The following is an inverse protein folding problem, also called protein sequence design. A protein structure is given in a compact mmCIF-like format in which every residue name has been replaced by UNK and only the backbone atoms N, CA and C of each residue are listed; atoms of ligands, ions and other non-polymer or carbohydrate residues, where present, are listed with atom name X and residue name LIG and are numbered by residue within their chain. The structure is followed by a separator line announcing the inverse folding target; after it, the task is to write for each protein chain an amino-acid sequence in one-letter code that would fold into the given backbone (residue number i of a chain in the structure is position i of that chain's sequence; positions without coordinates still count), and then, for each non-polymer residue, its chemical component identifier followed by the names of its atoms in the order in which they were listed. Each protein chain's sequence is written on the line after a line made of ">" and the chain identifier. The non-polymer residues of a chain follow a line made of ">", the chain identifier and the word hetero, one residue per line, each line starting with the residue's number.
data_IF_829258780717
#
_entry.id   IF_829258780717
#
_cell.length_a   1.000
_cell.length_b   1.000
_cell.length_c   1.000
_cell.angle_alpha   90.00
_cell.angle_beta   90.00
_cell.angle_gamma   90.00
#
_symmetry.space_group_name_H-M   'P 1'
#
loop_
_entity.id
_entity.type
_entity.pdbx_description
1 polymer ?
#
# COMPACT_ATOMS: atom_id res chain seq x y z
N UNK A 1 20.51 -24.34 4.74
CA UNK A 1 19.98 -24.09 6.78
C UNK A 1 18.82 -22.94 6.95
N UNK A 2 18.01 -24.09 7.13
CA UNK A 2 16.19 -23.09 7.66
C UNK A 2 16.16 -23.52 9.27
N UNK A 3 17.03 -22.67 9.94
CA UNK A 3 16.71 -22.81 11.68
C UNK A 3 15.82 -21.69 11.66
N UNK A 4 14.90 -21.80 12.27
CA UNK A 4 13.98 -20.93 13.24
C UNK A 4 15.06 -20.34 14.49
N UNK A 5 15.27 -19.10 14.47
CA UNK A 5 15.79 -18.57 15.32
C UNK A 5 14.90 -17.42 15.85
N UNK A 6 14.12 -17.67 17.42
CA UNK A 6 13.78 -16.41 18.12
C UNK A 6 14.65 -16.69 18.80
N UNK A 7 15.91 -15.48 18.56
CA UNK A 7 16.53 -14.85 19.34
C UNK A 7 16.19 -13.95 20.56
N UNK A 8 16.44 -14.51 22.16
CA UNK A 8 16.35 -13.71 22.84
C UNK A 8 17.68 -12.63 23.19
N UNK A 9 17.60 -11.85 24.09
CA UNK A 9 18.90 -10.74 24.60
C UNK A 9 18.90 -9.78 23.87
N UNK A 10 17.52 -8.78 23.94
CA UNK A 10 18.37 -6.95 24.47
C UNK A 10 17.17 -6.51 25.34
N UNK A 11 17.40 -6.53 26.50
CA UNK A 11 16.11 -5.79 27.31
C UNK A 11 14.61 -5.60 26.51
N UNK A 12 13.79 -6.34 26.70
CA UNK A 12 12.95 -5.93 26.87
C UNK A 12 12.38 -5.46 28.31
N UNK A 13 11.93 -3.80 28.36
CA UNK A 13 11.37 -3.29 29.46
C UNK A 13 10.62 -4.38 30.39
N UNK A 14 11.33 -4.61 31.25
CA UNK A 14 10.81 -5.18 32.42
C UNK A 14 10.01 -4.39 32.55
N UNK A 15 8.75 -4.67 32.22
CA UNK A 15 7.19 -4.21 32.53
C UNK A 15 7.11 -4.90 33.72
N UNK A 16 7.39 -5.31 34.49
CA UNK A 16 6.43 -5.73 36.02
C UNK A 16 5.14 -4.36 35.41
N UNK A 17 4.41 -4.77 34.26
CA UNK A 17 2.75 -4.26 34.34
C UNK A 17 2.02 -5.18 35.27
N UNK A 18 2.02 -4.39 36.03
CA UNK A 18 0.80 -4.76 37.54
C UNK A 18 -0.57 -4.66 36.66
N UNK A 19 -1.40 -5.48 36.17
CA UNK A 19 -2.87 -5.75 35.39
C UNK A 19 -3.96 -5.09 36.18
N UNK A 20 -3.63 -4.43 37.66
CA UNK A 20 -4.78 -3.78 38.86
C UNK A 20 -4.80 -2.37 37.62
N UNK A 21 -4.24 -2.09 36.83
CA UNK A 21 -4.49 -0.84 36.04
C UNK A 21 -4.16 -0.51 35.16
N UNK A 22 -5.43 -0.85 34.24
CA UNK A 22 -6.44 -0.21 33.15
C UNK A 22 -8.20 -1.06 33.54
N UNK A 23 -8.74 -0.34 34.00
CA UNK A 23 -9.91 -0.62 33.96
C UNK A 23 -10.66 0.22 32.90
N UNK A 24 -9.96 1.09 32.06
CA UNK A 24 -10.49 1.83 31.09
C UNK A 24 -11.03 1.51 29.38
N UNK A 25 -11.13 -0.19 29.61
CA UNK A 25 -11.29 -0.86 28.37
C UNK A 25 -12.56 -1.91 28.45
N UNK A 26 -13.45 -1.58 29.49
CA UNK A 26 -14.98 -2.27 29.43
C UNK A 26 -14.94 -3.63 29.72
N UNK A 27 -14.05 -4.11 29.98
CA UNK A 27 -14.51 -6.02 30.60
C UNK A 27 -14.65 -5.62 31.48
N UNK A 28 -15.28 -5.72 32.65
CA UNK A 28 -14.99 -6.53 34.07
C UNK A 28 -14.41 -7.50 34.46
N UNK A 29 -13.32 -7.07 35.17
CA UNK A 29 -12.52 -8.32 36.25
C UNK A 29 -12.82 -9.51 36.46
N UNK A 30 -14.49 -9.73 36.58
CA UNK A 30 -14.62 -11.33 36.58
C UNK A 30 -15.15 -12.41 35.80
N UNK A 31 -14.60 -12.18 35.11
CA UNK A 31 -14.21 -13.56 33.86
C UNK A 31 -13.00 -14.21 33.67
N UNK A 32 -12.19 -13.98 34.99
CA UNK A 32 -10.96 -14.85 35.06
C UNK A 32 -10.90 -16.07 35.95
N UNK A 33 -11.66 -16.38 36.74
CA UNK A 33 -11.50 -17.44 38.06
C UNK A 33 -11.54 -18.73 37.02
N UNK A 34 -10.45 -19.46 36.98
CA UNK A 34 -10.19 -20.99 36.82
C UNK A 34 -9.15 -20.62 35.47
N UNK A 35 -8.87 -19.43 34.88
CA UNK A 35 -8.41 -19.32 33.67
C UNK A 35 -6.36 -19.47 34.05
N UNK A 36 -5.66 -20.65 33.45
CA UNK A 36 -3.98 -20.62 33.31
C UNK A 36 -3.59 -19.26 32.42
N UNK A 37 -3.32 -17.83 33.27
CA UNK A 37 -1.89 -17.45 31.98
C UNK A 37 -1.24 -17.98 31.99
N UNK A 38 -0.47 -18.44 30.89
CA UNK A 38 0.96 -18.80 30.74
C UNK A 38 1.52 -17.37 29.76
N UNK A 39 2.75 -17.13 30.49
CA UNK A 39 3.77 -16.42 30.30
C UNK A 39 4.61 -16.83 29.19
N UNK A 40 5.40 -16.25 28.05
CA UNK A 40 5.99 -16.14 26.85
C UNK A 40 7.09 -17.42 27.41
N UNK A 41 8.05 -16.86 28.56
CA UNK A 41 8.72 -17.38 28.80
C UNK A 41 8.59 -19.18 29.37
N UNK A 42 7.01 -19.76 29.63
CA UNK A 42 6.82 -20.85 29.82
C UNK A 42 6.35 -21.60 28.42
N UNK A 43 6.15 -20.70 26.97
CA UNK A 43 5.97 -21.45 26.19
C UNK A 43 7.71 -21.47 25.45
N UNK A 44 8.14 -20.99 25.70
CA UNK A 44 9.63 -20.64 25.17
C UNK A 44 10.99 -22.03 25.50
N UNK A 45 10.69 -22.78 26.46
CA UNK A 45 11.81 -23.34 26.75
C UNK A 45 11.75 -25.10 26.23
N UNK A 46 10.34 -25.45 25.17
CA UNK A 46 10.72 -26.83 24.66
C UNK A 46 10.12 -26.81 23.65
N UNK A 47 8.87 -26.24 23.44
CA UNK A 47 7.78 -26.57 22.96
C UNK A 47 7.82 -26.07 21.38
N UNK A 48 8.84 -25.54 20.37
CA UNK A 48 7.97 -24.70 19.02
C UNK A 48 9.01 -25.93 18.19
N UNK A 49 8.01 -26.36 17.28
CA UNK A 49 8.70 -27.29 16.08
C UNK A 49 9.32 -26.53 15.15
N UNK A 50 9.90 -27.20 14.32
CA UNK A 50 10.70 -26.47 13.00
C UNK A 50 9.64 -25.77 11.95
N UNK A 51 8.33 -26.26 12.30
CA UNK A 51 7.44 -25.99 11.08
C UNK A 51 6.93 -24.87 12.01
N UNK A 52 6.82 -24.74 12.86
CA UNK A 52 6.15 -23.69 13.71
C UNK A 52 4.63 -24.03 14.68
N UNK A 53 4.45 -24.98 14.93
CA UNK A 53 3.77 -25.44 15.60
C UNK A 53 4.36 -25.60 17.11
N UNK A 54 3.48 -24.88 18.16
CA UNK A 54 3.41 -24.54 19.65
C UNK A 54 2.82 -25.78 20.21
N UNK A 55 3.34 -26.72 20.73
CA UNK A 55 2.98 -27.77 21.52
C UNK A 55 2.70 -27.62 23.04
N UNK A 56 1.51 -27.64 24.04
CA UNK A 56 1.81 -27.39 25.30
C UNK A 56 1.10 -28.72 26.13
N UNK A 57 1.28 -28.78 27.34
CA UNK A 57 0.08 -29.71 27.96
C UNK A 57 -0.96 -28.98 28.62
N UNK A 58 -1.87 -29.62 29.00
CA UNK A 58 -3.43 -29.25 29.08
C UNK A 58 -3.09 -28.78 30.67
N UNK A 59 -3.53 -27.62 31.50
CA UNK A 59 -3.45 -27.12 32.52
C UNK A 59 -4.26 -26.45 32.69
N UNK A 60 -5.58 -26.45 32.06
CA UNK A 60 -6.84 -25.68 32.10
C UNK A 60 -7.88 -26.04 31.38
N UNK A 61 -9.07 -25.94 31.00
CA UNK A 61 -9.98 -26.03 29.90
C UNK A 61 -10.41 -24.64 29.37
N UNK A 62 -9.68 -24.10 29.70
CA UNK A 62 -9.62 -22.70 28.76
C UNK A 62 -7.86 -22.09 29.12
N UNK A 63 -7.63 -22.42 28.01
CA UNK A 63 -6.03 -21.59 28.13
C UNK A 63 -6.09 -20.13 27.25
N UNK A 64 -5.51 -19.01 27.79
CA UNK A 64 -5.36 -17.93 27.15
C UNK A 64 -3.63 -17.31 26.74
N UNK A 65 -3.90 -17.08 25.63
CA UNK A 65 -2.30 -16.81 25.00
C UNK A 65 -2.32 -15.65 24.40
N UNK A 66 -1.69 -14.17 25.30
CA UNK A 66 -1.40 -13.17 25.16
C UNK A 66 -0.84 -13.13 23.78
N UNK A 67 -0.47 -12.17 22.44
CA UNK A 67 0.28 -12.37 21.76
C UNK A 67 0.51 -11.13 21.06
N UNK A 68 1.87 -10.23 21.30
CA UNK A 68 1.77 -8.84 20.45
C UNK A 68 2.31 -9.00 19.35
N UNK A 69 1.81 -7.72 18.42
CA UNK A 69 2.78 -7.68 17.44
C UNK A 69 2.71 -6.41 17.01
N UNK A 70 4.05 -6.09 16.28
CA UNK A 70 4.49 -4.31 16.32
C UNK A 70 3.91 -4.16 14.81
N UNK A 71 3.44 -3.49 14.47
CA UNK A 71 2.92 -2.76 13.36
C UNK A 71 4.27 -1.37 12.88
N UNK A 72 4.62 -1.79 12.28
CA UNK A 72 5.51 -0.82 11.16
C UNK A 72 5.12 0.65 10.12
N UNK A 73 4.14 -0.11 9.38
CA UNK A 73 3.14 1.02 8.57
C UNK A 73 1.70 1.77 9.21
N UNK A 74 1.23 3.15 8.93
CA UNK A 74 0.17 3.59 9.75
C UNK A 74 -1.50 2.99 9.03
N UNK A 75 -1.02 1.89 8.00
CA UNK A 75 -2.14 1.91 6.77
C UNK A 75 -1.82 0.01 6.44
N UNK A 76 -1.44 -1.03 7.20
CA UNK A 76 -1.33 -1.81 6.23
C UNK A 76 -2.48 -2.83 7.25
N UNK A 77 -3.04 -3.92 5.95
CA UNK A 77 -3.68 -5.34 6.09
C UNK A 77 -2.55 -6.39 6.51
N UNK A 78 -3.00 -7.41 7.34
CA UNK A 78 -2.65 -8.32 8.01
C UNK A 78 -3.75 -9.44 7.93
N UNK A 79 -3.31 -10.64 6.88
CA UNK A 79 -4.39 -11.64 7.30
C UNK A 79 -3.24 -12.26 8.41
N UNK A 80 -4.45 -13.22 9.21
CA UNK A 80 -4.01 -14.60 10.08
C UNK A 80 -4.73 -15.39 9.62
N UNK A 81 -3.64 -16.65 10.01
CA UNK A 81 -4.21 -18.09 9.73
C UNK A 81 -3.70 -18.48 11.34
N UNK A 82 -4.67 -19.97 11.56
CA UNK A 82 -4.89 -20.20 12.99
C UNK A 82 -5.14 -21.67 12.38
N UNK A 83 -4.36 -22.52 13.23
CA UNK A 83 -4.30 -23.83 12.96
C UNK A 83 -4.29 -24.75 14.14
N UNK A 84 -5.04 -25.86 14.71
CA UNK A 84 -5.36 -26.21 16.51
C UNK A 84 -6.13 -27.75 16.29
N UNK A 85 -5.91 -28.23 17.19
CA UNK A 85 -5.97 -29.44 17.77
C UNK A 85 -7.29 -28.99 18.31
N UNK A 86 -7.42 -28.05 18.84
CA UNK A 86 -8.63 -28.04 19.67
C UNK A 86 -9.57 -26.38 19.13
N UNK A 87 -10.94 -26.79 19.59
CA UNK A 87 -11.66 -25.50 18.94
C UNK A 87 -10.62 -24.02 19.80
N UNK A 88 -10.80 -22.94 18.86
CA UNK A 88 -10.07 -22.09 18.93
C UNK A 88 -10.16 -20.74 18.51
N UNK A 89 -10.07 -19.22 19.02
CA UNK A 89 -10.46 -17.88 18.59
C UNK A 89 -9.66 -17.39 18.62
N UNK A 90 -10.03 -16.63 18.07
CA UNK A 90 -8.40 -15.02 17.92
C UNK A 90 -8.92 -13.63 18.36
N UNK A 91 -8.85 -12.94 19.01
CA UNK A 91 -9.06 -11.99 19.06
C UNK A 91 -7.78 -11.05 18.62
N UNK A 92 -8.35 -9.90 18.19
CA UNK A 92 -7.05 -9.05 18.08
C UNK A 92 -8.10 -7.29 18.09
N UNK A 93 -7.38 -6.72 19.45
CA UNK A 93 -8.04 -5.99 19.48
C UNK A 93 -9.69 -5.56 19.66
N UNK A 94 -9.87 -6.22 20.33
CA UNK A 94 -11.23 -6.44 21.07
C UNK A 94 -12.39 -7.42 19.86
N UNK A 95 -11.84 -7.36 18.73
CA UNK A 95 -12.50 -8.15 17.66
C UNK A 95 -12.28 -9.39 17.59
N UNK A 96 -13.23 -10.15 17.27
CA UNK A 96 -12.92 -11.65 16.81
C UNK A 96 -12.81 -12.13 15.49
N UNK A 97 -11.35 -12.27 15.03
CA UNK A 97 -11.17 -12.48 13.75
C UNK A 97 -11.06 -14.11 13.00
N UNK A 98 -11.37 -14.65 14.00
CA UNK A 98 -11.07 -16.41 13.37
C UNK A 98 -12.12 -16.95 14.80
N UNK A 99 -12.61 -17.55 14.28
CA UNK A 99 -13.48 -18.51 15.14
C UNK A 99 -13.75 -19.77 14.74
N UNK A 100 -13.29 -21.08 15.18
CA UNK A 100 -13.44 -22.28 14.85
C UNK A 100 -13.82 -23.30 15.83
N UNK A 101 -14.24 -23.96 15.57
CA UNK A 101 -15.06 -24.94 16.81
C UNK A 101 -14.45 -26.79 16.03
N UNK A 102 -14.21 -26.53 14.88
CA UNK A 102 -13.51 -28.00 14.38
C UNK A 102 -11.82 -28.26 14.21
N UNK A 103 -11.20 -28.81 15.04
CA UNK A 103 -9.32 -28.82 15.09
C UNK A 103 -9.54 -29.83 14.26
N UNK A 104 -8.17 -28.70 13.82
CA UNK A 104 -6.74 -29.24 12.85
C UNK A 104 -7.83 -29.01 11.55
N UNK A 105 -8.51 -28.22 11.25
CA UNK A 105 -8.80 -27.06 9.81
C UNK A 105 -8.59 -25.64 10.48
N UNK A 106 -7.42 -25.25 9.18
CA UNK A 106 -6.75 -23.69 9.51
C UNK A 106 -7.66 -23.27 9.09
N UNK A 107 -8.26 -22.26 9.53
CA UNK A 107 -8.94 -20.75 9.44
C UNK A 107 -8.17 -19.47 9.35
N UNK A 108 -8.27 -18.58 8.04
CA UNK A 108 -7.69 -17.82 7.82
C UNK A 108 -8.68 -16.24 7.74
N UNK A 109 -7.91 -15.17 8.32
CA UNK A 109 -8.70 -14.27 7.81
C UNK A 109 -8.14 -13.01 8.04
N UNK A 110 -8.37 -12.32 7.42
CA UNK A 110 -8.05 -10.55 6.67
C UNK A 110 -8.44 -9.35 8.08
N UNK A 111 -7.71 -8.65 8.51
CA UNK A 111 -8.07 -7.83 9.15
C UNK A 111 -8.16 -6.97 8.79
N UNK A 112 -9.18 -5.90 8.82
CA UNK A 112 -9.71 -4.51 8.52
C UNK A 112 -8.87 -3.59 8.64
N UNK A 113 -8.74 -2.80 7.49
CA UNK A 113 -6.96 -1.55 7.78
C UNK A 113 -7.53 -1.55 9.40
N UNK A 114 -6.10 -1.35 9.50
CA UNK A 114 -5.78 -0.61 11.07
C UNK A 114 -4.98 0.53 11.16
N UNK A 115 -5.53 1.90 11.24
CA UNK A 115 -5.03 3.39 11.32
C UNK A 115 -3.32 3.12 12.57
N UNK A 116 -2.62 3.76 12.34
CA UNK A 116 -1.52 4.07 13.27
C UNK A 116 -0.50 2.85 13.37
N UNK A 117 0.70 3.91 13.61
CA UNK A 117 2.13 2.42 14.03
C UNK A 117 1.33 1.86 15.72
N UNK A 118 1.88 1.11 15.81
CA UNK A 118 2.55 0.48 17.25
C UNK A 118 1.18 -1.21 17.45
N UNK A 119 1.44 -1.34 18.50
CA UNK A 119 1.75 -2.81 19.18
C UNK A 119 0.10 -3.08 18.90
N UNK A 120 -0.47 -4.37 18.42
CA UNK A 120 -1.76 -4.67 18.50
C UNK A 120 -1.74 -6.01 19.68
N UNK A 121 -2.62 -5.59 20.28
CA UNK A 121 -2.86 -6.60 21.54
C UNK A 121 -3.92 -7.72 20.38
N UNK A 122 -3.22 -9.19 20.63
CA UNK A 122 -4.06 -10.59 20.08
C UNK A 122 -3.94 -11.63 21.16
N UNK A 123 -5.42 -11.67 21.64
CA UNK A 123 -5.73 -12.92 22.46
C UNK A 123 -5.96 -14.29 21.71
N UNK A 124 -5.42 -15.30 21.92
CA UNK A 124 -5.91 -16.42 21.30
C UNK A 124 -6.27 -17.30 22.55
N UNK A 125 -7.96 -17.70 22.42
CA UNK A 125 -8.38 -18.67 23.67
C UNK A 125 -8.34 -19.94 22.93
N UNK A 126 -8.04 -20.78 24.09
CA UNK A 126 -7.78 -22.17 23.07
C UNK A 126 -9.17 -22.94 24.33
N UNK A 127 -9.47 -24.09 24.01
CA UNK A 127 -10.23 -24.85 24.81
C UNK A 127 -9.59 -26.39 24.83
N UNK A 128 -9.01 -26.74 25.40
CA UNK A 128 -8.08 -27.81 24.98
C UNK A 128 -9.01 -29.12 25.43
N UNK A 129 -9.14 -30.21 25.23
CA UNK A 129 -9.80 -31.64 26.01
C UNK A 129 -8.83 -32.42 26.64
N UNK A 130 -7.31 -31.95 26.23
CA UNK A 130 -6.03 -32.94 26.40
C UNK A 130 -4.95 -32.35 25.72
N UNK A 131 -3.59 -32.59 25.97
CA UNK A 131 -2.58 -31.79 25.48
C UNK A 131 -2.71 -31.51 23.81
N UNK A 132 -2.26 -29.97 23.54
CA UNK A 132 -2.77 -29.43 22.75
C UNK A 132 -1.18 -29.18 21.86
N UNK A 133 -1.93 -28.34 20.32
CA UNK A 133 -1.14 -28.24 19.52
C UNK A 133 -2.14 -26.74 18.72
N UNK A 134 -0.97 -25.98 18.47
CA UNK A 134 -1.36 -25.31 17.66
C UNK A 134 -0.49 -24.57 16.57
N UNK A 135 -0.74 -23.71 15.40
CA UNK A 135 -0.28 -22.29 14.88
C UNK A 135 -0.48 -21.45 14.29
N UNK A 136 0.34 -20.38 14.79
CA UNK A 136 -0.29 -18.83 14.55
C UNK A 136 0.33 -18.30 13.15
N UNK A 137 -0.11 -17.90 12.38
CA UNK A 137 0.56 -17.01 11.11
C UNK A 137 0.19 -16.31 11.07
N UNK A 138 1.15 -14.95 10.23
CA UNK A 138 0.44 -13.69 9.48
C UNK A 138 1.25 -13.38 8.66
N UNK A 139 0.80 -12.28 7.93
CA UNK A 139 1.24 -11.80 6.31
C UNK A 139 1.62 -10.61 6.78
N UNK A 140 3.15 -10.00 6.62
CA UNK A 140 3.63 -10.95 5.16
C UNK A 140 4.65 -11.99 5.59
N UNK A 141 4.71 -13.32 5.62
CA UNK A 141 5.51 -14.25 6.14
C UNK A 141 6.61 -13.69 6.36
N UNK A 142 7.55 -12.91 6.41
CA UNK A 142 8.96 -12.60 6.69
C UNK A 142 8.51 -10.68 6.72
N UNK A 143 9.25 -10.57 8.17
CA UNK A 143 9.04 -9.32 8.87
C UNK A 143 8.81 -9.51 10.00
N UNK A 144 8.21 -10.87 10.46
CA UNK A 144 8.40 -11.36 11.78
C UNK A 144 9.22 -12.78 11.59
N UNK A 145 10.11 -12.83 10.76
CA UNK A 145 11.52 -13.37 11.61
C UNK A 145 11.91 -12.44 12.45
N UNK A 146 12.03 -13.20 13.87
CA UNK A 146 12.92 -12.24 15.13
C UNK A 146 13.85 -11.89 13.93
N UNK A 147 14.38 -10.88 13.46
CA UNK A 147 15.85 -10.78 13.07
C UNK A 147 15.88 -9.77 13.79
N UNK A 148 16.91 -9.89 14.45
CA UNK A 148 18.12 -9.02 14.88
C UNK A 148 18.75 -7.93 14.42
N UNK A 149 18.57 -7.47 13.25
CA UNK A 149 18.97 -6.88 12.23
C UNK A 149 18.02 -6.58 10.84
N UNK A 150 17.61 -5.31 11.16
CA UNK A 150 16.70 -5.04 9.93
C UNK A 150 17.48 -5.17 8.76
N UNK A 151 17.28 -5.82 7.35
CA UNK A 151 17.88 -5.18 5.90
C UNK A 151 18.14 -4.01 5.74
N UNK A 152 19.19 -3.61 5.49
CA UNK A 152 19.59 -2.46 5.13
C UNK A 152 18.47 -1.16 4.69
N UNK A 153 17.45 -1.55 3.45
CA UNK A 153 16.57 -1.17 2.44
C UNK A 153 15.46 -0.95 3.31
N UNK A 154 15.14 -1.68 4.62
CA UNK A 154 13.54 -1.94 5.17
C UNK A 154 13.90 -0.98 6.63
N UNK A 155 15.89 -0.40 7.06
CA UNK A 155 15.59 0.46 7.64
C UNK A 155 15.00 2.19 7.46
N UNK A 156 14.41 2.27 8.67
CA UNK A 156 13.74 3.19 8.69
C UNK A 156 14.79 4.52 9.08
N UNK A 157 16.02 4.71 9.15
CA UNK A 157 16.51 5.13 9.75
C UNK A 157 17.18 6.41 8.81
N UNK A 158 16.57 5.88 7.43
CA UNK A 158 17.24 6.02 6.09
C UNK A 158 16.90 7.70 6.26
N UNK A 159 18.06 8.85 5.78
CA UNK A 159 17.85 10.36 5.90
C UNK A 159 16.44 11.06 5.01
N UNK A 160 16.16 12.08 5.53
CA UNK A 160 14.70 12.76 5.59
C UNK A 160 15.06 13.22 4.51
N UNK A 161 16.27 14.21 3.53
CA UNK A 161 16.13 14.97 2.73
C UNK A 161 17.01 14.57 1.70
N UNK A 162 17.80 13.50 1.62
CA UNK A 162 18.55 13.42 -0.03
C UNK A 162 18.22 12.24 -0.20
N UNK A 163 17.17 12.22 -1.02
CA UNK A 163 17.07 11.31 -2.10
C UNK A 163 17.66 11.67 -3.44
N UNK A 164 18.12 11.10 -4.12
CA UNK A 164 18.19 11.01 -5.71
C UNK A 164 17.02 11.36 -6.41
N UNK A 165 17.31 12.96 -7.20
CA UNK A 165 16.40 13.32 -7.85
C UNK A 165 16.85 14.36 -9.05
N UNK A 166 15.99 14.22 -9.97
CA UNK A 166 16.34 15.41 -11.56
C UNK A 166 15.10 16.21 -11.70
N UNK A 167 16.03 17.46 -11.78
CA UNK A 167 15.33 18.71 -12.16
C UNK A 167 15.16 18.71 -14.41
N UNK A 168 13.44 18.54 -14.33
CA UNK A 168 13.54 18.71 -15.10
C UNK A 168 12.70 20.10 -15.50
N UNK A 169 13.33 21.38 -16.54
CA UNK A 169 12.23 22.63 -16.98
C UNK A 169 12.32 22.61 -18.46
N UNK A 170 11.26 23.70 -18.81
CA UNK A 170 11.07 24.27 -19.96
C UNK A 170 11.21 26.37 -19.90
N UNK A 171 10.60 26.93 -20.55
CA UNK A 171 10.95 28.04 -20.21
C UNK A 171 9.48 28.36 -18.83
N UNK A 172 8.63 27.94 -18.71
CA UNK A 172 7.70 28.00 -18.05
C UNK A 172 7.88 27.12 -16.68
N UNK A 173 7.88 26.03 -16.88
CA UNK A 173 7.78 24.69 -16.06
C UNK A 173 8.84 24.16 -15.57
N UNK A 174 8.97 23.94 -14.15
CA UNK A 174 10.18 23.25 -13.55
C UNK A 174 9.69 22.40 -12.51
N UNK A 175 9.77 21.00 -12.84
CA UNK A 175 9.60 19.80 -12.12
C UNK A 175 10.73 19.03 -11.35
N UNK A 176 10.68 18.63 -10.57
CA UNK A 176 11.59 17.85 -9.44
C UNK A 176 10.84 16.24 -9.73
N UNK A 177 11.28 15.12 -10.28
CA UNK A 177 11.01 13.85 -10.05
C UNK A 177 12.45 12.80 -9.63
N UNK A 178 11.94 12.23 -8.22
CA UNK A 178 12.97 11.41 -7.74
C UNK A 178 13.20 10.21 -8.65
N UNK A 179 14.55 10.16 -8.28
CA UNK A 179 15.12 8.97 -9.11
C UNK A 179 14.97 7.88 -8.33
N UNK A 180 14.91 6.30 -8.65
CA UNK A 180 14.76 5.01 -8.12
C UNK A 180 15.62 4.70 -7.34
N UNK A 181 15.67 4.45 -6.20
CA UNK A 181 17.37 3.66 -5.47
C UNK A 181 16.67 3.05 -4.46
N UNK A 182 16.94 1.65 -4.40
CA UNK A 182 16.88 0.84 -3.36
C UNK A 182 16.90 1.20 -1.74
N UNK A 183 18.19 1.94 -1.27
CA UNK A 183 18.28 2.51 -0.27
C UNK A 183 18.31 3.96 0.17
N UNK A 184 17.96 4.99 -1.08
CA UNK A 184 18.15 6.25 -0.37
C UNK A 184 16.97 7.11 -1.58
N UNK A 185 16.21 6.32 -2.17
CA UNK A 185 15.16 6.56 -3.21
C UNK A 185 13.47 7.35 -2.26
N UNK A 186 13.20 8.07 -2.35
CA UNK A 186 12.51 9.10 -2.07
C UNK A 186 11.21 7.88 -1.68
N UNK A 187 10.44 6.74 -2.18
CA UNK A 187 9.60 6.18 -2.00
C UNK A 187 9.80 4.52 -2.28
N UNK A 188 10.12 3.89 -1.18
CA UNK A 188 10.71 2.39 -1.40
C UNK A 188 9.38 1.23 -0.77
N UNK A 189 8.29 1.54 -0.53
CA UNK A 189 7.05 1.07 0.21
C UNK A 189 6.98 -0.05 -1.53
N UNK A 190 5.33 -0.74 -1.19
CA UNK A 190 5.48 -1.90 -1.72
C UNK A 190 4.02 -1.96 -3.09
N UNK A 191 3.80 -0.63 -2.38
CA UNK A 191 2.16 -0.26 -3.33
C UNK A 191 2.47 0.82 -4.90
N UNK A 192 3.26 1.45 -4.55
CA UNK A 192 3.27 2.55 -6.01
C UNK A 192 4.17 2.13 -6.77
N UNK A 193 4.36 2.55 -8.23
CA UNK A 193 5.83 2.79 -8.88
C UNK A 193 7.12 3.41 -7.92
N UNK A 194 8.08 2.60 -7.81
CA UNK A 194 9.42 3.19 -7.90
C UNK A 194 9.77 4.47 -8.05
N UNK A 195 9.51 4.92 -9.07
CA UNK A 195 10.24 5.82 -10.22
C UNK A 195 8.69 6.71 -10.82
N UNK A 196 9.22 7.66 -11.61
CA UNK A 196 7.90 8.76 -12.40
C UNK A 196 6.80 9.74 -11.26
N UNK A 197 7.47 9.31 -9.97
CA UNK A 197 6.43 10.29 -8.87
C UNK A 197 7.05 11.86 -9.14
N UNK A 198 6.08 12.48 -9.02
CA UNK A 198 6.42 14.16 -9.07
C UNK A 198 6.52 14.49 -7.73
N UNK A 199 7.87 15.38 -7.04
CA UNK A 199 7.18 15.97 -5.73
C UNK A 199 7.34 17.44 -5.77
N UNK A 200 7.88 18.02 -7.14
CA UNK A 200 7.22 19.50 -7.48
C UNK A 200 7.34 19.78 -8.44
N UNK A 201 6.49 20.84 -8.99
CA UNK A 201 6.19 21.14 -10.45
C UNK A 201 5.31 22.48 -10.36
N UNK A 202 6.21 23.61 -10.62
CA UNK A 202 6.13 25.19 -11.04
C UNK A 202 5.39 25.65 -12.28
N UNK A 203 5.12 26.59 -11.88
CA UNK A 203 4.57 27.07 -13.29
C UNK A 203 4.63 28.56 -12.65
N UNK A 204 5.90 29.53 -13.42
CA UNK A 204 5.68 30.95 -13.27
C UNK A 204 5.70 31.00 -11.88
N UNK A 205 6.59 30.13 -10.81
CA UNK A 205 6.33 30.12 -9.73
C UNK A 205 5.16 30.02 -8.67
N UNK A 206 4.26 29.27 -9.12
CA UNK A 206 3.13 28.90 -8.69
C UNK A 206 3.44 27.23 -8.61
N UNK A 207 2.63 26.32 -7.53
CA UNK A 207 2.97 25.17 -7.20
C UNK A 207 1.59 24.40 -7.89
N UNK A 208 1.73 23.44 -8.05
CA UNK A 208 0.89 22.63 -8.41
C UNK A 208 0.74 20.75 -8.32
N UNK A 209 2.28 20.80 -7.99
CA UNK A 209 2.48 19.39 -7.51
C UNK A 209 3.20 19.68 -5.94
N UNK A 210 2.82 18.89 -4.61
CA UNK A 210 3.75 18.82 -3.51
C UNK A 210 3.98 17.44 -3.24
N UNK A 211 4.72 16.87 -2.33
CA UNK A 211 5.29 16.25 -1.68
C UNK A 211 4.28 15.77 -0.88
N UNK A 212 3.18 14.88 -0.49
CA UNK A 212 2.19 14.16 0.09
C UNK A 212 2.47 13.28 0.93
N UNK A 213 2.02 13.03 2.31
CA UNK A 213 2.00 12.33 3.37
C UNK A 213 2.48 13.06 4.63
N UNK A 214 2.69 12.04 5.85
CA UNK A 214 2.92 12.81 7.26
C UNK A 214 4.33 13.26 7.32
N UNK A 215 4.73 14.38 7.53
CA UNK A 215 6.00 14.52 8.72
C UNK A 215 6.06 13.76 9.64
N UNK A 216 7.25 13.13 9.54
CA UNK A 216 8.38 12.95 9.15
C UNK A 216 8.42 11.67 8.27
N UNK A 217 8.63 12.27 6.63
CA UNK A 217 8.53 11.21 5.63
C UNK A 217 9.43 9.93 6.12
N UNK A 218 8.48 8.83 5.47
CA UNK A 218 9.51 7.79 5.99
C UNK A 218 8.96 6.83 4.80
N UNK A 219 10.22 6.70 3.72
CA UNK A 219 10.03 6.11 2.51
C UNK A 219 9.17 5.03 2.17
N UNK A 220 9.15 3.99 3.20
CA UNK A 220 8.98 2.65 3.55
C UNK A 220 7.11 2.78 3.62
N UNK A 221 7.10 3.90 4.44
CA UNK A 221 5.29 3.89 4.38
C UNK A 221 4.70 4.32 3.18
N UNK A 222 3.36 3.59 3.12
CA UNK A 222 2.68 3.44 2.19
C UNK A 222 2.14 3.47 1.15
N UNK A 223 1.67 5.33 1.73
CA UNK A 223 1.28 6.30 0.98
C UNK A 223 2.59 7.77 1.33
N UNK A 224 3.89 7.42 1.65
CA UNK A 224 4.58 8.36 1.73
C UNK A 224 5.16 8.72 -0.11
N UNK A 225 4.51 8.76 -0.93
CA UNK A 225 4.64 9.46 -1.98
C UNK A 225 4.04 10.59 -2.74
N UNK A 226 4.47 11.32 -3.98
CA UNK A 226 4.43 12.68 -4.15
C UNK A 226 3.52 11.82 -5.64
N UNK A 227 2.61 13.02 -6.36
CA UNK A 227 1.66 12.46 -7.48
C UNK A 227 2.42 13.21 -8.95
N UNK A 228 2.06 13.07 -9.57
CA UNK A 228 1.24 11.83 -10.15
C UNK A 228 2.53 10.41 -9.98
N UNK A 229 1.92 9.82 -9.67
CA UNK A 229 2.60 8.32 -9.40
C UNK A 229 1.43 7.28 -9.95
N UNK A 230 2.18 6.14 -10.32
CA UNK A 230 1.68 4.78 -11.05
C UNK A 230 0.84 3.78 -10.07
N UNK A 231 0.05 3.18 -9.96
CA UNK A 231 -0.34 1.60 -9.34
C UNK A 231 -0.35 0.67 -10.58
N UNK A 232 0.14 -0.50 -10.72
CA UNK A 232 -1.10 -1.63 -11.01
C UNK A 232 -1.31 -2.39 -9.79
N UNK A 233 -2.68 -2.59 -10.47
CA UNK A 233 -3.62 -3.18 -9.16
C UNK A 233 -3.07 -4.99 -9.10
N UNK A 234 -3.29 -5.70 -9.98
CA UNK A 234 -3.17 -6.30 -10.31
C UNK A 234 -2.09 -7.21 -10.07
N UNK A 235 -1.11 -7.74 -9.37
CA UNK A 235 -0.47 -8.49 -9.49
C UNK A 235 0.10 -9.84 -11.07
N UNK A 236 0.89 -9.50 -11.41
CA UNK A 236 1.16 -10.52 -12.57
C UNK A 236 1.70 -11.99 -11.37
N UNK A 237 0.84 -13.46 -11.76
CA UNK A 237 0.93 -14.48 -11.40
C UNK A 237 0.38 -14.77 -9.88
N UNK A 238 0.04 -13.92 -8.99
CA UNK A 238 -0.16 -13.90 -7.27
C UNK A 238 -1.47 -15.41 -7.73
N UNK A 239 -2.36 -15.14 -8.51
CA UNK A 239 -3.15 -16.43 -8.98
C UNK A 239 -2.75 -18.04 -8.99
N UNK A 240 -1.62 -17.96 -9.88
CA UNK A 240 -0.91 -18.50 -10.34
C UNK A 240 0.26 -19.55 -9.36
N UNK A 241 0.10 -18.71 -8.09
CA UNK A 241 1.48 -19.13 -7.18
C UNK A 241 1.07 -20.11 -6.03
N UNK A 242 1.85 -21.10 -6.04
CA UNK A 242 1.54 -21.39 -4.50
C UNK A 242 1.84 -20.46 -3.18
N UNK A 243 1.36 -21.05 -2.16
CA UNK A 243 1.91 -19.94 -0.93
C UNK A 243 3.78 -20.88 -1.00
N UNK A 244 4.49 -19.39 -0.60
CA UNK A 244 5.74 -19.81 -0.61
C UNK A 244 6.46 -19.23 -2.14
N UNK A 245 5.77 -19.47 -3.17
CA UNK A 245 5.89 -18.34 -4.31
C UNK A 245 6.07 -17.67 -5.05
N UNK A 246 6.58 -16.65 -6.03
CA UNK A 246 6.76 -15.59 -6.51
C UNK A 246 5.48 -15.07 -7.25
N UNK A 247 5.29 -13.83 -7.13
CA UNK A 247 4.23 -12.87 -8.23
C UNK A 247 5.06 -11.77 -7.73
N UNK A 248 4.62 -11.04 -9.30
CA UNK A 248 5.37 -9.84 -9.55
C UNK A 248 4.55 -8.62 -9.35
N UNK A 249 4.76 -7.30 -8.70
CA UNK A 249 3.63 -6.28 -8.89
C UNK A 249 5.17 -5.31 -9.99
N UNK A 250 4.52 -4.79 -10.97
CA UNK A 250 4.99 -3.88 -11.88
C UNK A 250 5.14 -2.52 -11.66
N UNK A 251 6.75 -2.50 -11.67
CA UNK A 251 7.60 -1.15 -11.43
C UNK A 251 7.50 -0.89 -10.01
N UNK A 252 8.27 -2.38 -9.28
CA UNK A 252 8.14 -2.37 -7.81
C UNK A 252 9.18 -3.71 -7.89
N UNK A 253 8.69 -4.65 -7.74
CA UNK A 253 9.27 -5.82 -7.45
C UNK A 253 8.76 -7.53 -7.72
N UNK A 254 9.55 -8.52 -7.48
CA UNK A 254 9.20 -10.10 -6.94
C UNK A 254 8.93 -9.73 -5.42
N UNK A 255 7.57 -10.73 -5.14
CA UNK A 255 7.17 -10.99 -3.76
C UNK A 255 7.17 -12.21 -3.76
N UNK A 256 6.74 -12.69 -2.17
CA UNK A 256 6.92 -13.89 -1.89
C UNK A 256 5.32 -14.07 -1.41
N UNK A 257 4.18 -15.17 -2.29
CA UNK A 257 3.02 -15.24 -1.89
C UNK A 257 2.88 -16.21 -0.87
N UNK A 258 1.91 -15.00 0.35
CA UNK A 258 1.26 -15.43 1.57
C UNK A 258 0.37 -16.77 1.39
N UNK A 259 -0.05 -17.05 2.79
CA UNK A 259 -1.51 -17.72 2.33
C UNK A 259 -2.99 -17.14 2.05
N UNK A 260 -2.58 -16.11 2.06
CA UNK A 260 -3.78 -15.48 1.65
C UNK A 260 -4.37 -15.92 0.08
N UNK A 261 -5.79 -15.37 0.02
CA UNK A 261 -6.35 -16.34 -1.27
C UNK A 261 -6.26 -15.35 -2.33
N UNK A 262 -6.42 -13.54 -1.91
CA UNK A 262 -6.55 -12.65 -2.69
C UNK A 262 -5.40 -11.85 -2.27
N UNK A 263 -4.66 -11.08 -3.48
CA UNK A 263 -3.77 -10.00 -3.14
C UNK A 263 -4.71 -8.78 -2.47
N UNK A 264 -4.12 -7.95 -1.76
CA UNK A 264 -4.55 -6.80 -1.51
C UNK A 264 -3.66 -5.60 -1.55
N UNK A 265 -3.54 -4.45 -2.17
CA UNK A 265 -2.99 -2.93 -2.56
C UNK A 265 -2.19 -3.00 -1.34
N UNK A 266 -3.14 -2.47 -0.07
CA UNK A 266 -2.52 -2.37 1.13
C UNK A 266 -1.93 -3.22 2.43
N UNK A 267 -1.72 -4.18 1.90
CA UNK A 267 -0.50 -5.52 2.15
C UNK A 267 0.58 -4.87 2.11
N UNK A 268 1.68 -5.30 3.29
CA UNK A 268 3.33 -5.34 3.17
C UNK A 268 3.75 -6.51 2.79
N UNK A 269 3.22 -6.95 1.43
CA UNK A 269 3.76 -8.44 1.25
C UNK A 269 5.53 -7.79 1.16
N UNK A 270 6.33 -9.69 1.55
CA UNK A 270 7.16 -9.67 1.68
C UNK A 270 8.36 -9.28 0.21
N UNK A 271 8.92 -8.90 -0.01
CA UNK A 271 10.05 -7.90 -1.06
C UNK A 271 10.81 -8.80 -1.07
N UNK A 272 10.94 -9.95 -2.42
CA UNK A 272 11.92 -10.87 -2.58
C UNK A 272 13.46 -9.83 -3.01
N UNK A 273 13.31 -9.34 -3.76
CA UNK A 273 13.59 -8.18 -4.95
C UNK A 273 12.98 -7.28 -5.67
N UNK A 274 13.74 -5.77 -5.11
CA UNK A 274 13.61 -4.91 -6.24
C UNK A 274 13.83 -4.91 -7.80
N UNK A 275 13.06 -3.96 -8.89
CA UNK A 275 14.02 -4.25 -10.14
C UNK A 275 14.59 -3.07 -10.45
N UNK A 276 15.98 -3.47 -10.79
CA UNK A 276 16.62 -2.33 -11.29
C UNK A 276 15.70 -1.30 -12.38
N UNK A 277 16.47 -0.47 -12.55
CA UNK A 277 15.43 0.93 -13.48
C UNK A 277 16.63 1.42 -14.27
N UNK A 278 16.62 1.72 -15.46
CA UNK A 278 17.18 2.50 -16.21
C UNK A 278 17.10 4.09 -16.47
N UNK A 279 17.50 4.98 -16.02
CA UNK A 279 17.25 6.30 -15.70
C UNK A 279 18.06 7.26 -17.53
N UNK A 280 17.14 7.51 -18.17
CA UNK A 280 17.88 8.54 -19.12
C UNK A 280 17.06 10.29 -18.60
N UNK A 281 18.00 10.98 -18.61
CA UNK A 281 17.88 12.30 -18.46
C UNK A 281 18.13 13.57 -18.93
N UNK A 282 17.41 14.12 -19.78
CA UNK A 282 17.12 15.25 -20.73
C UNK A 282 16.92 16.93 -20.05
N UNK A 283 17.32 17.67 -20.03
CA UNK A 283 17.10 19.16 -19.81
C UNK A 283 15.63 18.91 -19.86
N UNK A 284 14.77 18.72 -20.46
CA UNK A 284 12.87 19.06 -20.06
C UNK A 284 12.50 17.53 -19.95
N UNK A 285 13.09 16.59 -20.32
CA UNK A 285 12.41 15.55 -20.47
C UNK A 285 13.47 14.21 -19.34
N UNK A 286 13.05 12.92 -19.10
CA UNK A 286 13.55 12.64 -18.44
C UNK A 286 12.62 10.52 -18.91
N UNK A 287 13.32 9.47 -18.96
CA UNK A 287 12.91 8.21 -19.21
C UNK A 287 12.97 7.00 -17.97
N UNK A 288 12.37 5.98 -18.14
CA UNK A 288 12.58 5.23 -16.92
C UNK A 288 12.26 4.07 -17.56
N UNK A 289 13.39 3.03 -17.54
CA UNK A 289 13.01 1.59 -18.22
C UNK A 289 13.19 0.39 -17.08
N UNK A 290 12.07 -0.19 -16.80
CA UNK A 290 12.40 -1.54 -15.79
C UNK A 290 12.13 -2.64 -17.00
N UNK A 291 13.23 -3.74 -16.50
CA UNK A 291 12.71 -5.25 -17.40
C UNK A 291 12.87 -6.05 -16.00
N UNK A 292 11.68 -6.76 -16.26
CA UNK A 292 11.23 -7.92 -14.99
C UNK A 292 12.16 -8.76 -15.96
N UNK A 293 12.46 -10.09 -14.66
CA UNK A 293 12.99 -11.32 -14.66
C UNK A 293 11.81 -11.95 -15.08
N UNK A 294 12.14 -13.47 -15.96
CA UNK A 294 10.50 -14.15 -15.97
C UNK A 294 10.53 -15.32 -15.00
N UNK A 295 9.16 -14.64 -14.57
CA UNK A 295 8.93 -15.72 -12.89
C UNK A 295 7.74 -16.45 -13.59
N UNK A 296 7.77 -17.20 -14.00
CA UNK A 296 6.51 -18.47 -13.89
C UNK A 296 5.99 -18.62 -15.48
N UNK A 297 6.53 -17.81 -16.53
CA UNK A 297 5.99 -17.43 -17.53
C UNK A 297 5.50 -15.88 -17.88
N UNK A 298 5.87 -15.26 -16.28
CA UNK A 298 5.29 -13.66 -16.45
C UNK A 298 6.41 -12.73 -16.31
N UNK A 299 6.20 -11.88 -17.74
CA UNK A 299 7.77 -10.81 -17.62
C UNK A 299 6.98 -9.85 -18.62
N UNK A 300 7.75 -8.47 -18.24
CA UNK A 300 7.62 -7.40 -18.92
C UNK A 300 8.57 -7.00 -19.03
N UNK A 301 8.91 -5.71 -20.11
CA UNK A 301 9.58 -4.23 -19.99
C UNK A 301 8.41 -2.69 -20.10
N UNK A 302 8.55 -2.22 -19.13
CA UNK A 302 7.91 -1.21 -19.05
C UNK A 302 9.01 -0.10 -18.96
N UNK A 303 8.07 1.40 -20.02
CA UNK A 303 9.08 2.06 -20.39
C UNK A 303 7.78 3.35 -19.57
N UNK A 304 8.70 4.80 -18.82
CA UNK A 304 7.76 5.85 -18.43
C UNK A 304 8.41 6.88 -19.03
N UNK A 305 8.06 7.74 -19.65
CA UNK A 305 9.16 9.00 -20.07
C UNK A 305 7.56 9.97 -19.73
N UNK A 306 8.51 10.93 -18.79
CA UNK A 306 7.66 12.32 -18.50
C UNK A 306 8.92 13.98 -19.28
N UNK A 307 7.91 14.59 -19.70
CA UNK A 307 8.38 15.62 -20.61
C UNK A 307 7.60 17.00 -20.77
N UNK A 308 8.51 17.88 -20.56
CA UNK A 308 7.64 19.32 -21.08
C UNK A 308 7.93 19.92 -22.12
N UNK A 309 7.26 19.41 -23.18
CA UNK A 309 7.54 20.10 -24.92
C UNK A 309 7.62 21.53 -24.57
N UNK A 310 8.65 21.82 -25.43
CA UNK A 310 9.08 23.27 -25.89
C UNK A 310 8.16 24.35 -26.57
N UNK A 311 7.98 25.54 -26.09
CA UNK A 311 7.20 26.54 -26.08
C UNK A 311 5.67 26.43 -25.56
N UNK A 312 5.55 25.24 -24.69
CA UNK A 312 4.28 24.74 -24.07
C UNK A 312 4.20 24.91 -22.62
N UNK A 313 3.06 25.29 -21.95
CA UNK A 313 3.12 25.01 -20.46
C UNK A 313 2.20 23.58 -20.58
N UNK A 314 3.11 22.31 -20.61
CA UNK A 314 2.15 20.94 -20.94
C UNK A 314 3.29 19.99 -19.95
N UNK A 315 2.95 19.23 -19.35
CA UNK A 315 3.27 18.27 -18.50
C UNK A 315 2.80 16.86 -19.19
N UNK A 316 3.79 15.98 -20.20
CA UNK A 316 3.26 14.93 -20.43
C UNK A 316 3.81 13.83 -20.03
N UNK A 317 3.35 12.55 -19.58
CA UNK A 317 3.93 11.01 -19.12
C UNK A 317 3.34 10.12 -19.90
N UNK A 318 3.75 9.46 -20.25
CA UNK A 318 4.10 8.72 -22.00
C UNK A 318 4.42 7.37 -20.91
N UNK A 319 3.35 6.09 -21.30
CA UNK A 319 3.61 4.67 -20.52
C UNK A 319 3.64 3.90 -21.80
N UNK A 320 4.65 2.41 -21.70
CA UNK A 320 4.78 1.59 -22.48
C UNK A 320 4.76 0.54 -21.72
N UNK A 321 3.66 -0.48 -21.67
CA UNK A 321 4.08 -2.05 -21.12
C UNK A 321 4.36 -3.26 -22.27
N UNK A 322 5.47 -3.55 -22.47
CA UNK A 322 5.51 -4.87 -23.59
C UNK A 322 5.01 -6.22 -22.70
N UNK A 323 4.58 -7.23 -22.96
CA UNK A 323 4.53 -8.39 -22.57
C UNK A 323 5.58 -9.15 -22.98
N UNK A 324 7.06 -9.42 -22.23
CA UNK A 324 8.02 -10.49 -22.66
C UNK A 324 7.98 -11.57 -22.41
N UNK A 325 6.76 -12.38 -21.56
CA UNK A 325 6.74 -13.29 -20.78
C UNK A 325 5.97 -14.29 -21.70
N UNK A 326 5.05 -15.32 -21.08
CA UNK A 326 4.58 -16.23 -22.05
C UNK A 326 2.97 -16.48 -21.85
N UNK A 327 2.64 -15.95 -20.89
CA UNK A 327 1.63 -15.78 -20.17
C UNK A 327 0.75 -14.40 -20.63
N UNK A 328 -0.66 -14.06 -20.67
CA UNK A 328 -1.12 -12.74 -20.73
C UNK A 328 -1.21 -11.89 -19.62
N UNK A 329 -0.81 -10.44 -20.09
CA UNK A 329 -0.98 -10.02 -18.80
C UNK A 329 -2.48 -9.05 -18.84
N UNK A 330 -2.66 -9.08 -17.64
CA UNK A 330 -4.57 -8.78 -17.16
C UNK A 330 -3.70 -8.09 -16.17
N UNK A 331 -4.33 -6.42 -15.96
CA UNK A 331 -4.15 -5.83 -14.60
C UNK A 331 -4.66 -4.39 -14.92
N UNK A 332 -4.52 -3.93 -13.92
CA UNK A 332 -5.51 -2.35 -14.51
C UNK A 332 -4.46 -1.41 -14.04
N UNK A 333 -4.33 0.00 -14.38
CA UNK A 333 -3.57 0.63 -13.93
C UNK A 333 -4.22 2.63 -13.48
N UNK A 334 -3.93 2.76 -12.02
CA UNK A 334 -4.42 4.07 -12.23
C UNK A 334 -2.89 4.65 -11.92
N UNK A 335 -3.09 6.36 -11.95
CA UNK A 335 -2.46 7.32 -11.44
C UNK A 335 -3.16 8.30 -10.30
N UNK A 336 -2.17 8.06 -9.04
CA UNK A 336 -2.36 8.96 -7.94
C UNK A 336 -2.05 10.10 -8.18
N UNK A 337 -2.93 11.11 -8.07
CA UNK A 337 -2.78 13.04 -9.03
C UNK A 337 -1.57 13.71 -7.80
N UNK A 338 -2.16 13.29 -6.58
CA UNK A 338 -1.86 14.01 -5.64
C UNK A 338 -1.58 15.36 -6.00
N UNK A 339 -2.38 16.11 -6.36
CA UNK A 339 -2.34 17.62 -7.04
C UNK A 339 -2.55 18.37 -5.42
N UNK A 340 -1.84 19.48 -5.76
CA UNK A 340 -1.96 20.65 -4.77
C UNK A 340 -1.64 22.21 -5.67
N UNK A 341 -2.82 23.27 -5.79
CA UNK A 341 -2.72 24.10 -6.27
C UNK A 341 -2.10 25.20 -5.20
N UNK A 342 -1.34 25.91 -6.06
CA UNK A 342 -0.88 27.24 -4.81
C UNK A 342 -0.21 26.74 -3.81
N UNK A 343 0.82 27.45 -2.98
CA UNK A 343 1.38 27.72 -2.26
C UNK A 343 1.00 27.12 -0.93
N UNK A 344 -0.23 26.83 -0.32
CA UNK A 344 -0.69 26.72 0.68
C UNK A 344 -0.49 25.30 1.21
N UNK A 345 -0.20 25.06 2.26
CA UNK A 345 -0.47 23.36 2.66
C UNK A 345 -1.20 22.78 3.01
N UNK A 346 -2.05 23.41 3.85
CA UNK A 346 -3.77 23.35 3.55
C UNK A 346 -4.65 24.36 3.18
N UNK A 347 -6.01 24.05 2.42
CA UNK A 347 -6.21 24.84 2.24
C UNK A 347 -7.12 25.15 0.84
N UNK A 348 -7.34 24.21 -0.30
CA UNK A 348 -8.46 24.39 -0.84
C UNK A 348 -9.40 24.08 -1.22
N UNK A 349 -10.48 24.42 -1.20
CA UNK A 349 -11.83 24.03 -2.17
C UNK A 349 -12.11 24.35 -3.26
N UNK A 350 -12.11 22.57 -3.96
CA UNK A 350 -11.90 22.46 -5.25
C UNK A 350 -12.84 22.90 -6.33
N UNK A 351 -13.02 23.48 -7.41
CA UNK A 351 -14.31 23.13 -8.64
C UNK A 351 -13.70 22.22 -8.82
N UNK A 352 -14.05 20.94 -9.38
CA UNK A 352 -13.85 20.01 -10.47
C UNK A 352 -15.31 19.83 -11.27
N UNK A 353 -14.60 19.96 -12.67
CA UNK A 353 -15.46 19.74 -13.82
C UNK A 353 -15.00 18.52 -14.78
N UNK A 354 -16.00 17.76 -15.48
CA UNK A 354 -16.09 16.93 -16.16
C UNK A 354 -16.67 16.88 -17.52
N UNK A 355 -16.53 16.50 -18.64
CA UNK A 355 -16.81 16.33 -19.78
C UNK A 355 -17.86 15.82 -19.74
N UNK A 356 -18.17 14.95 -18.47
CA UNK A 356 -19.86 14.11 -18.42
C UNK A 356 -20.66 14.78 -16.93
N UNK A 357 -21.67 14.30 -17.02
CA UNK A 357 -22.22 14.53 -15.32
C UNK A 357 -21.48 14.08 -14.68
N UNK A 358 -21.52 13.60 -13.33
CA UNK A 358 -20.82 12.89 -12.63
C UNK A 358 -21.70 12.42 -11.87
N UNK A 359 -22.02 11.08 -11.24
CA UNK A 359 -22.62 10.46 -10.29
C UNK A 359 -21.44 9.83 -9.19
N UNK A 360 -21.96 9.50 -7.81
CA UNK A 360 -20.85 9.06 -6.62
C UNK A 360 -21.60 7.56 -6.46
N UNK A 361 -20.65 7.07 -6.41
CA UNK A 361 -21.01 5.82 -5.32
C UNK A 361 -19.88 5.76 -4.50
N UNK A 362 -20.90 6.05 -3.61
CA UNK A 362 -20.21 6.13 -2.04
C UNK A 362 -20.89 4.95 -0.94
N UNK A 363 -19.97 4.28 0.20
CA UNK A 363 -20.68 3.19 1.33
C UNK A 363 -21.28 4.30 2.23
N UNK A 364 -20.91 5.70 2.39
CA UNK A 364 -21.27 6.48 3.25
C UNK A 364 -22.36 7.53 2.75
N UNK A 365 -23.25 7.03 1.91
CA UNK A 365 -23.90 8.10 1.80
C UNK A 365 -23.62 9.69 1.35
N UNK A 366 -22.18 9.93 1.38
CA UNK A 366 -21.59 11.19 0.86
C UNK A 366 -22.64 11.80 0.31
N UNK A 367 -22.68 13.63 0.88
CA UNK A 367 -23.70 14.41 -0.09
C UNK A 367 -22.89 15.50 -0.68
N UNK A 368 -22.24 15.31 -1.54
CA UNK A 368 -21.28 16.14 -2.61
C UNK A 368 -21.79 17.28 -3.53
N UNK A 369 -21.89 18.45 -3.32
CA UNK A 369 -22.76 19.56 -4.27
C UNK A 369 -22.08 19.00 -5.61
N UNK A 370 -23.01 18.35 -6.30
CA UNK A 370 -23.10 18.63 -8.13
C UNK A 370 -24.24 19.48 -8.28
N UNK A 371 -23.40 20.16 -9.54
CA UNK A 371 -24.09 21.34 -11.19
C UNK A 371 -23.39 20.87 -12.26
N UNK A 372 -24.54 20.09 -13.02
CA UNK A 372 -24.24 19.66 -13.97
C UNK A 372 -23.03 18.53 -13.94
N UNK A 373 -21.92 19.34 -15.09
CA UNK A 373 -20.84 18.26 -14.90
C UNK A 373 -19.76 19.05 -13.65
N UNK A 374 -19.99 19.42 -13.10
CA UNK A 374 -18.84 20.19 -11.81
C UNK A 374 -19.60 19.64 -10.55
N UNK A 375 -18.51 19.33 -9.79
CA UNK A 375 -18.40 19.46 -7.96
C UNK A 375 -18.03 19.99 -7.44
N UNK A 376 -18.38 20.72 -6.25
CA UNK A 376 -17.22 21.33 -5.24
C UNK A 376 -17.01 20.32 -4.13
N UNK A 377 -15.63 20.44 -3.79
CA UNK A 377 -15.39 19.59 -2.69
C UNK A 377 -14.79 20.16 -1.72
N UNK A 378 -14.96 20.23 -0.46
CA UNK A 378 -14.72 21.51 0.74
C UNK A 378 -14.40 20.58 1.49
N UNK A 379 -14.77 19.14 1.84
CA UNK A 379 -14.23 18.36 3.13
C UNK A 379 -13.40 17.03 2.95
N UNK A 380 -13.14 16.19 3.29
CA UNK A 380 -12.02 14.97 3.38
C UNK A 380 -13.58 14.14 2.70
N UNK A 381 -13.25 13.36 1.47
CA UNK A 381 -14.11 12.36 0.60
C UNK A 381 -12.79 11.31 0.82
N UNK A 382 -13.76 10.03 -0.31
CA UNK A 382 -13.31 9.16 -1.18
C UNK A 382 -14.14 8.49 -1.64
N UNK A 383 -14.14 8.37 -3.07
CA UNK A 383 -15.20 7.75 -3.68
C UNK A 383 -15.25 7.34 -4.89
N UNK A 384 -16.27 6.42 -5.95
CA UNK A 384 -16.25 6.13 -7.20
C UNK A 384 -16.90 7.20 -7.82
N UNK A 385 -16.38 7.58 -8.96
CA UNK A 385 -17.54 8.18 -9.79
C UNK A 385 -18.05 6.97 -11.18
N UNK A 386 -19.52 7.87 -11.69
CA UNK A 386 -19.73 7.45 -12.78
C UNK A 386 -20.50 8.35 -13.81
N UNK A 387 -21.08 7.86 -14.99
CA UNK A 387 -21.28 8.90 -15.55
C UNK A 387 -21.04 8.92 -16.58
N UNK A 388 -19.40 8.51 -17.02
CA UNK A 388 -18.40 8.64 -18.50
C UNK A 388 -19.17 7.14 -19.18
N UNK A 389 -19.27 7.31 -20.03
CA UNK A 389 -19.70 5.89 -20.97
C UNK A 389 -18.83 6.09 -22.23
N UNK A 390 -18.16 7.36 -22.78
CA UNK A 390 -17.49 7.70 -24.21
C UNK A 390 -16.04 7.85 -24.02
N UNK A 391 -15.24 7.37 -25.30
CA UNK A 391 -14.08 7.36 -25.25
C UNK A 391 -13.11 8.86 -25.07
N UNK A 392 -14.39 9.68 -25.27
CA UNK A 392 -13.66 11.58 -25.14
C UNK A 392 -14.44 11.94 -23.49
N UNK A 393 -14.54 10.65 -22.68
CA UNK A 393 -14.88 11.40 -21.02
C UNK A 393 -13.68 11.24 -20.53
N UNK A 394 -12.78 11.59 -20.96
CA UNK A 394 -11.23 11.47 -21.18
C UNK A 394 -10.23 12.59 -19.96
N UNK A 395 -11.00 13.51 -19.47
CA UNK A 395 -10.53 14.65 -18.57
C UNK A 395 -11.23 14.91 -18.18
N UNK A 396 -10.66 15.95 -16.80
CA UNK A 396 -11.06 16.45 -15.26
C UNK A 396 -10.54 18.06 -15.29
N UNK A 397 -10.90 18.83 -15.11
CA UNK A 397 -10.36 20.49 -14.71
C UNK A 397 -10.80 20.72 -13.35
N UNK A 398 -9.46 20.90 -12.38
CA UNK A 398 -9.43 21.04 -11.42
C UNK A 398 -9.32 22.57 -11.08
N UNK A 399 -9.78 23.19 -10.32
CA UNK A 399 -9.51 24.89 -9.72
C UNK A 399 -9.66 25.23 -8.58
N UNK A 400 -8.77 25.90 -8.11
CA UNK A 400 -8.51 26.05 -6.96
C UNK A 400 -9.34 27.45 -6.51
N UNK A 401 -10.43 27.63 -5.79
CA UNK A 401 -12.00 28.27 -5.57
C UNK A 401 -10.46 29.85 -5.26
N UNK A 402 -9.49 29.44 -4.23
CA UNK A 402 -8.59 30.86 -4.09
C UNK A 402 -7.82 31.14 -4.48
N UNK A 403 -7.58 30.99 -5.60
CA UNK A 403 -6.35 31.17 -6.61
C UNK A 403 -7.02 31.11 -7.93
N UNK A 404 -6.44 31.73 -8.65
CA UNK A 404 -6.60 31.75 -9.92
C UNK A 404 -6.18 29.77 -10.95
N UNK A 405 -5.06 29.48 -9.91
CA UNK A 405 -4.60 28.53 -10.43
C UNK A 405 -5.34 27.65 -11.36
N UNK A 406 -5.79 26.36 -12.38
CA UNK A 406 -6.06 25.58 -12.66
C UNK A 406 -5.46 24.69 -13.23
N UNK A 407 -5.85 23.21 -13.15
CA UNK A 407 -5.34 22.17 -13.79
C UNK A 407 -6.07 21.65 -14.66
N UNK A 408 -6.23 21.34 -15.94
CA UNK A 408 -6.48 20.12 -16.86
C UNK A 408 -5.54 19.16 -16.63
N UNK A 409 -6.25 17.82 -16.11
CA UNK A 409 -5.49 16.78 -16.72
C UNK A 409 -6.33 15.67 -17.54
N UNK A 410 -5.60 15.47 -18.80
CA UNK A 410 -6.39 14.56 -19.52
C UNK A 410 -5.66 13.25 -20.07
N UNK A 411 -6.14 12.53 -20.45
CA UNK A 411 -5.90 11.11 -20.50
C UNK A 411 -6.14 10.99 -22.00
N UNK A 412 -5.12 9.56 -22.48
CA UNK A 412 -5.84 8.84 -24.30
C UNK A 412 -6.25 7.51 -24.08
N UNK A 413 -7.15 7.45 -23.10
CA UNK A 413 -7.89 5.67 -22.80
C UNK A 413 -9.03 6.04 -22.40
N UNK A 414 -10.20 5.17 -22.73
CA UNK A 414 -11.05 5.07 -22.46
C UNK A 414 -11.41 4.53 -20.68
N UNK A 415 -11.78 5.35 -19.47
CA UNK A 415 -12.07 5.04 -18.51
C UNK A 415 -12.28 3.70 -17.94
N UNK A 416 -11.88 2.96 -16.76
CA UNK A 416 -11.98 1.73 -16.41
C UNK A 416 -13.49 1.82 -15.17
N UNK A 417 -12.69 3.00 -14.44
CA UNK A 417 -13.27 3.56 -13.49
C UNK A 417 -12.58 4.53 -13.14
N UNK A 418 -12.96 5.80 -12.12
CA UNK A 418 -12.62 6.84 -12.05
C UNK A 418 -12.80 7.18 -10.35
N UNK A 419 -11.97 7.44 -9.59
CA UNK A 419 -11.64 7.53 -8.16
C UNK A 419 -11.21 8.64 -7.94
N UNK A 420 -12.28 9.53 -6.93
CA UNK A 420 -12.07 10.89 -6.84
C UNK A 420 -11.24 10.42 -5.21
N UNK A 421 -10.12 11.19 -4.65
CA UNK A 421 -9.39 11.10 -2.98
C UNK A 421 -9.80 12.80 -3.50
N UNK A 422 -9.52 13.28 -2.00
CA UNK A 422 -9.38 14.39 -1.68
C UNK A 422 -9.53 14.73 0.33
N UNK A 423 -7.91 14.77 0.27
CA UNK A 423 -7.81 15.95 1.98
C UNK A 423 -7.65 17.00 1.62
N UNK A 424 -7.40 18.00 2.94
CA UNK A 424 -7.13 19.11 3.08
C UNK A 424 -5.68 19.18 2.40
N UNK A 425 -5.12 18.43 1.79
CA UNK A 425 -3.37 18.42 1.42
C UNK A 425 -3.73 18.55 0.04
N UNK A 426 -4.38 17.35 -0.61
CA UNK A 426 -4.44 16.69 -1.92
C UNK A 426 -5.62 16.89 -2.32
N UNK A 427 -5.91 16.75 -3.89
CA UNK A 427 -7.16 16.43 -4.96
C UNK A 427 -6.13 15.13 -6.03
N UNK A 428 -6.96 13.96 -5.75
CA UNK A 428 -6.71 12.92 -6.57
C UNK A 428 -7.90 12.59 -7.34
N UNK A 429 -8.04 12.82 -8.11
CA UNK A 429 -8.49 12.29 -9.90
C UNK A 429 -8.05 10.88 -9.88
N UNK A 430 -8.28 10.03 -9.95
CA UNK A 430 -7.45 8.56 -10.14
C UNK A 430 -8.07 8.18 -11.02
N UNK A 431 -7.80 8.56 -12.62
CA UNK A 431 -7.95 7.92 -13.52
C UNK A 431 -7.63 6.55 -13.92
N UNK A 432 -8.53 5.51 -13.71
CA UNK A 432 -8.02 3.53 -14.28
C UNK A 432 -8.22 3.36 -15.81
N UNK A 433 -7.07 2.53 -16.31
CA UNK A 433 -7.52 1.70 -17.41
C UNK A 433 -7.18 0.33 -17.52
N UNK A 434 -7.65 -0.44 -18.43
CA UNK A 434 -7.66 -1.52 -18.29
C UNK A 434 -6.69 -2.16 -18.83
N UNK A 435 -5.84 -2.85 -18.56
CA UNK A 435 -4.99 -3.68 -19.50
C UNK A 435 -4.49 -5.02 -19.50
N UNK A 436 -4.89 -5.36 -21.09
CA UNK A 436 -5.15 -6.90 -21.31
C UNK A 436 -3.95 -7.12 -22.82
N UNK A 437 -3.10 -7.58 -22.71
CA UNK A 437 -1.65 -7.79 -23.54
C UNK A 437 -1.26 -9.06 -23.67
N UNK A 438 -1.37 -9.58 -24.91
CA UNK A 438 -1.32 -11.11 -24.74
C UNK A 438 0.47 -11.26 -25.36
N UNK A 439 1.05 -12.16 -25.12
CA UNK A 439 2.19 -12.53 -25.08
C UNK A 439 3.17 -11.54 -26.74
N UNK A 440 4.05 -10.99 -26.42
CA UNK A 440 4.86 -9.94 -27.56
C UNK A 440 4.32 -8.67 -28.03
N UNK A 441 3.16 -8.49 -27.04
CA UNK A 441 2.40 -7.68 -27.53
C UNK A 441 2.77 -6.41 -26.70
N UNK A 442 2.87 -5.23 -26.72
CA UNK A 442 2.45 -3.95 -25.74
C UNK A 442 1.09 -2.94 -26.27
N UNK A 443 1.26 -2.35 -24.77
CA UNK A 443 0.25 -1.02 -24.70
C UNK A 443 1.04 -0.19 -24.20
N UNK A 444 0.01 1.40 -24.75
CA UNK A 444 0.29 2.33 -24.69
C UNK A 444 -0.51 3.51 -23.99
N UNK A 445 -0.28 4.11 -23.13
CA UNK A 445 -1.07 5.34 -22.53
C UNK A 445 -0.88 6.14 -22.07
N UNK A 446 -1.37 7.34 -21.79
CA UNK A 446 -0.64 8.62 -21.79
C UNK A 446 -1.64 9.36 -20.78
N UNK A 447 -1.15 10.45 -20.04
CA UNK A 447 -1.43 11.67 -19.48
C UNK A 447 -0.74 12.75 -19.63
N UNK A 448 -1.76 13.69 -20.21
CA UNK A 448 -1.43 15.39 -20.44
C UNK A 448 -2.27 16.60 -19.10
N UNK A 449 -1.08 16.91 -18.42
CA UNK A 449 -1.83 17.86 -17.56
C UNK A 449 -1.12 19.22 -18.49
N UNK A 450 -2.38 19.97 -18.41
CA UNK A 450 -2.86 21.31 -18.69
C UNK A 450 -2.79 22.19 -17.70
N UNK A 451 -1.50 22.87 -16.96
CA UNK A 451 -1.73 23.67 -15.97
C UNK A 451 -1.86 25.61 -16.65
N UNK A 452 -2.87 26.19 -16.16
CA UNK A 452 -3.13 27.61 -16.28
C UNK A 452 -2.92 28.43 -15.04
N UNK A 453 -2.93 29.59 -15.41
CA UNK A 453 -3.19 30.96 -14.25
C UNK A 453 -3.99 31.81 -14.65
#
# INVERSE_FOLDING_TARGET
>A
MKAAWISGDHDFLHTNFDFEKQNETGYPEETLNGKVKLNWSEINSAAVSEDGWIHLKKKSDIVLIAVHFFRTGTYSRYAFRLTADCPARLNVRGSDIIRYQTPGKPESNLLPYLGGYGLSRTLLVLKPEKDFSFKLEITPLSGNHFMNTLPDHMSASGNKDNYPAAKISNDRITAVIPLPDPQTGYYRGTRFEHFGSITSMTIDGNQFFKEFGPLPHNPNERDAVAGPVGEFIEPLGYDDAAEGDHFIKIAVGVFEKPFEKNCHSGSDYWIVKTFDCRTQKYNDCISFEQNSPNINGWAYKYKKTISLPDGKTVLKIENELLNTGTKRLRTSYYAHNFINLGNSTRSAEYEIEFPFVPGIISKDNLKIPINGKKLVITENCSFLLKGFNNADDNWVKIKNISTPLVLKCQWDFPLYYLQLYYDYTAVCPEPCIHIDIAPGESKKWNFTYLPSI
#
